data_IF_508707090640
#
_entry.id   IF_508707090640
#
_cell.length_a   1.000
_cell.length_b   1.000
_cell.length_c   1.000
_cell.angle_alpha   90.00
_cell.angle_beta   90.00
_cell.angle_gamma   90.00
#
_symmetry.space_group_name_H-M   'P 1'
#
loop_
_entity.id
_entity.type
_entity.pdbx_description
1 polymer ?
#
# COMPACT_ATOMS: atom_id res chain seq x y z
N UNK A 1 -69.18 44.19 -0.86
CA UNK A 1 -68.67 43.87 -2.11
C UNK A 1 -68.02 42.80 -2.61
N UNK A 2 -68.04 41.90 -3.52
CA UNK A 2 -68.11 41.00 -3.92
C UNK A 2 -66.89 39.97 -4.39
N UNK A 3 -66.35 38.86 -3.60
CA UNK A 3 -65.95 37.76 -4.55
C UNK A 3 -65.81 36.44 -3.15
N UNK A 4 -66.48 35.67 -3.40
CA UNK A 4 -67.09 34.73 -4.22
C UNK A 4 -65.31 33.51 -4.40
N UNK A 5 -65.86 32.45 -3.69
CA UNK A 5 -64.51 30.92 -3.78
C UNK A 5 -64.40 30.74 -5.08
N UNK A 6 -63.44 30.65 -5.87
CA UNK A 6 -63.28 29.55 -6.52
C UNK A 6 -61.92 28.57 -5.91
N UNK A 7 -62.56 27.31 -5.43
CA UNK A 7 -61.67 25.90 -5.74
C UNK A 7 -61.17 25.73 -6.98
N UNK A 8 -60.07 25.41 -7.78
CA UNK A 8 -59.58 24.88 -8.57
C UNK A 8 -58.33 24.18 -8.06
N UNK A 9 -58.35 22.73 -8.31
CA UNK A 9 -57.51 21.82 -8.06
C UNK A 9 -56.14 21.26 -9.08
N UNK A 10 -55.29 21.96 -9.12
CA UNK A 10 -54.20 21.50 -9.72
C UNK A 10 -53.25 20.43 -9.40
N UNK A 11 -53.00 19.43 -9.86
CA UNK A 11 -52.70 18.02 -9.64
C UNK A 11 -51.08 17.49 -8.81
N UNK A 12 -51.33 16.28 -7.79
CA UNK A 12 -50.17 15.81 -7.66
C UNK A 12 -49.76 15.02 -8.65
N UNK A 13 -48.40 14.93 -9.48
CA UNK A 13 -47.77 14.16 -9.98
C UNK A 13 -47.06 13.26 -8.82
N UNK A 14 -47.88 11.91 -8.13
CA UNK A 14 -47.26 10.80 -7.70
C UNK A 14 -47.05 10.06 -8.79
N UNK A 15 -45.52 9.88 -8.78
CA UNK A 15 -44.59 8.98 -9.70
C UNK A 15 -44.55 7.84 -8.57
N UNK A 16 -45.32 6.25 -8.66
CA UNK A 16 -45.36 5.53 -8.67
C UNK A 16 -44.37 4.64 -8.67
N UNK A 17 -43.42 4.34 -8.09
CA UNK A 17 -42.46 3.22 -8.46
C UNK A 17 -42.24 1.90 -7.19
N UNK A 18 -43.49 0.91 -7.83
CA UNK A 18 -43.75 -0.30 -7.10
C UNK A 18 -42.03 -0.76 -7.02
N UNK A 19 -41.51 -1.13 -6.06
CA UNK A 19 -40.93 -1.67 -5.41
C UNK A 19 -41.08 -3.01 -5.05
N UNK A 20 -41.57 -3.79 -5.14
CA UNK A 20 -41.38 -5.32 -4.55
C UNK A 20 -40.28 -5.63 -4.16
N UNK A 21 -40.09 -6.50 -3.35
CA UNK A 21 -38.76 -6.90 -2.71
C UNK A 21 -38.71 -7.92 -3.52
N UNK A 22 -36.99 -8.11 -4.21
CA UNK A 22 -36.41 -8.66 -4.64
C UNK A 22 -35.59 -9.41 -3.10
N UNK A 23 -35.59 -9.60 -2.04
CA UNK A 23 -34.95 -10.61 -1.47
C UNK A 23 -34.05 -11.97 -2.81
N UNK A 24 -32.98 -11.36 -2.89
CA UNK A 24 -31.87 -12.58 -3.17
C UNK A 24 -30.89 -12.21 -2.47
N UNK A 25 -30.37 -13.20 -1.97
CA UNK A 25 -28.75 -13.11 -1.23
C UNK A 25 -27.89 -12.99 -2.92
N UNK A 26 -26.40 -12.96 -2.83
CA UNK A 26 -25.03 -12.97 -3.61
C UNK A 26 -25.17 -11.91 -4.82
N UNK A 27 -24.68 -10.57 -3.91
CA UNK A 27 -23.62 -10.09 -4.54
C UNK A 27 -22.62 -9.93 -4.52
N UNK A 28 -21.43 -10.52 -5.06
CA UNK A 28 -19.86 -10.82 -4.66
C UNK A 28 -19.69 -9.17 -5.00
N UNK A 29 -18.74 -8.73 -4.15
CA UNK A 29 -18.07 -7.63 -4.19
C UNK A 29 -16.66 -6.88 -5.05
N UNK A 30 -17.45 -7.86 -6.08
CA UNK A 30 -16.54 -7.35 -7.57
C UNK A 30 -17.05 -5.99 -8.47
N UNK A 31 -16.48 -4.48 -7.95
CA UNK A 31 -16.73 -3.43 -8.30
C UNK A 31 -15.06 -3.54 -9.47
N UNK A 32 -15.82 -4.14 -10.15
CA UNK A 32 -14.99 -4.21 -11.38
C UNK A 32 -13.79 -2.62 -11.62
N UNK A 33 -12.96 -3.06 -11.59
CA UNK A 33 -11.91 -2.16 -12.02
C UNK A 33 -12.07 -1.66 -13.39
N UNK A 34 -12.37 -0.64 -13.85
CA UNK A 34 -12.47 -0.25 -15.42
C UNK A 34 -11.42 -0.92 -16.01
N UNK A 35 -11.30 -1.70 -16.91
CA UNK A 35 -10.42 -2.49 -18.08
C UNK A 35 -9.69 -1.42 -19.09
N UNK A 36 -9.80 -0.14 -18.74
CA UNK A 36 -9.24 1.13 -19.68
C UNK A 36 -8.16 1.94 -19.31
N UNK A 37 -7.53 1.31 -19.26
CA UNK A 37 -6.25 2.20 -19.31
C UNK A 37 -5.90 3.14 -20.44
N UNK A 38 -6.20 4.43 -20.44
CA UNK A 38 -5.74 5.28 -21.38
C UNK A 38 -4.44 5.15 -21.87
N UNK A 39 -4.45 4.92 -23.50
CA UNK A 39 -2.99 4.62 -24.05
C UNK A 39 -1.87 6.20 -24.16
N UNK A 40 -1.10 6.37 -23.08
CA UNK A 40 -0.59 7.04 -22.65
C UNK A 40 0.98 7.00 -22.06
N UNK A 41 1.61 5.48 -22.22
CA UNK A 41 2.69 5.15 -21.80
C UNK A 41 3.53 5.58 -23.49
N UNK A 42 4.60 6.54 -23.16
CA UNK A 42 5.57 6.69 -24.46
C UNK A 42 6.72 5.23 -24.11
N UNK A 43 6.45 4.59 -25.10
CA UNK A 43 6.86 3.24 -25.33
C UNK A 43 8.37 3.25 -24.29
N UNK A 44 7.77 2.51 -22.71
CA UNK A 44 8.47 1.95 -21.77
C UNK A 44 9.58 1.11 -22.72
N UNK A 45 11.07 0.86 -22.42
CA UNK A 45 11.62 -0.12 -23.45
C UNK A 45 11.51 -1.19 -22.57
N UNK A 46 10.64 -2.43 -22.72
CA UNK A 46 10.19 -3.37 -21.75
C UNK A 46 11.57 -3.69 -21.24
N UNK A 47 11.50 -3.87 -19.95
CA UNK A 47 12.55 -4.65 -18.74
C UNK A 47 12.73 -6.15 -19.35
N UNK A 48 14.24 -6.24 -19.18
CA UNK A 48 14.91 -7.60 -19.76
C UNK A 48 13.75 -8.40 -18.87
N UNK A 49 13.56 -9.80 -19.06
CA UNK A 49 13.32 -11.32 -18.56
C UNK A 49 13.82 -11.71 -17.43
N UNK A 50 15.03 -11.55 -17.81
CA UNK A 50 16.30 -12.26 -16.59
C UNK A 50 17.30 -11.04 -15.72
N UNK A 51 17.79 -11.54 -15.55
CA UNK A 51 19.11 -10.65 -14.55
C UNK A 51 19.99 -9.97 -15.37
N UNK A 52 19.93 -8.59 -16.03
CA UNK A 52 20.75 -8.50 -17.24
C UNK A 52 20.65 -6.33 -17.21
N UNK A 53 21.16 -6.20 -15.81
CA UNK A 53 21.31 -4.61 -15.75
C UNK A 53 22.09 -4.20 -16.61
N UNK A 54 21.81 -3.09 -17.00
CA UNK A 54 22.52 -1.66 -17.87
C UNK A 54 23.87 -1.67 -17.29
N UNK A 55 24.96 -1.70 -18.27
CA UNK A 55 26.46 -2.06 -17.73
C UNK A 55 26.69 -0.50 -16.60
N UNK A 56 26.16 0.33 -16.66
CA UNK A 56 26.25 1.53 -16.04
C UNK A 56 25.36 1.16 -14.05
N UNK A 57 24.23 0.64 -14.31
CA UNK A 57 24.10 -0.34 -12.86
C UNK A 57 24.19 -1.46 -12.43
N UNK A 58 25.39 -2.45 -13.15
CA UNK A 58 26.06 -3.45 -12.13
C UNK A 58 26.68 -2.87 -11.08
N UNK A 59 27.74 -2.07 -11.11
CA UNK A 59 28.30 -1.78 -9.71
C UNK A 59 27.52 -0.73 -9.04
N UNK A 60 27.00 -0.07 -9.13
CA UNK A 60 25.59 0.51 -7.75
C UNK A 60 24.28 -0.35 -7.67
N UNK A 61 24.44 -1.62 -8.27
CA UNK A 61 23.51 -2.27 -7.41
C UNK A 61 23.95 -3.35 -6.48
N UNK A 62 25.43 -3.86 -7.16
CA UNK A 62 26.47 -4.23 -5.85
C UNK A 62 26.40 -3.95 -4.76
N UNK A 63 26.82 -2.06 -4.86
CA UNK A 63 27.48 -1.50 -3.85
C UNK A 63 25.58 -1.57 -2.80
N UNK A 64 24.37 -1.64 -3.50
CA UNK A 64 23.46 -1.76 -3.12
C UNK A 64 23.06 -2.79 -1.93
N UNK A 65 23.05 -3.88 -2.91
CA UNK A 65 23.08 -5.55 -2.33
C UNK A 65 23.94 -5.42 -1.15
N UNK A 66 25.25 -5.25 -0.77
CA UNK A 66 25.98 -5.87 0.24
C UNK A 66 25.70 -4.86 1.23
N UNK A 67 25.24 -3.13 0.95
CA UNK A 67 24.86 -2.72 2.12
C UNK A 67 23.73 -2.80 2.52
N UNK A 68 22.65 -3.28 2.17
CA UNK A 68 21.35 -4.01 2.65
C UNK A 68 22.12 -5.13 3.22
N UNK A 69 23.12 -6.20 2.99
CA UNK A 69 23.20 -7.80 3.74
C UNK A 69 23.98 -7.10 4.55
N UNK A 70 24.75 -6.14 4.92
CA UNK A 70 25.58 -5.36 5.97
C UNK A 70 24.60 -4.82 7.22
N UNK A 71 23.48 -4.31 6.61
CA UNK A 71 22.26 -3.71 7.42
C UNK A 71 21.64 -4.71 8.03
N UNK A 72 21.00 -5.66 7.71
CA UNK A 72 20.26 -6.37 7.90
C UNK A 72 20.60 -7.61 8.92
N UNK A 73 20.36 -8.08 9.54
CA UNK A 73 21.22 -9.33 10.48
C UNK A 73 20.56 -10.36 10.13
N UNK A 74 19.33 -10.87 9.56
CA UNK A 74 18.93 -11.89 9.00
C UNK A 74 18.12 -11.63 7.07
N UNK A 75 18.61 -10.82 6.54
CA UNK A 75 18.19 -10.49 5.87
C UNK A 75 17.21 -11.72 4.75
N UNK A 76 18.11 -12.70 4.42
CA UNK A 76 17.45 -13.41 3.61
C UNK A 76 16.29 -14.82 4.28
N UNK A 77 16.49 -14.91 6.07
CA UNK A 77 15.75 -15.55 7.06
C UNK A 77 14.00 -14.79 6.80
N UNK A 78 14.40 -13.73 6.76
CA UNK A 78 13.25 -12.64 6.93
C UNK A 78 12.17 -13.05 6.41
N UNK A 79 10.93 -13.01 6.50
CA UNK A 79 9.54 -14.05 5.55
C UNK A 79 8.56 -13.05 5.78
N UNK A 80 8.42 -12.21 5.92
CA UNK A 80 7.37 -10.78 5.98
C UNK A 80 7.20 -9.99 4.44
N UNK A 81 8.24 -9.79 3.89
CA UNK A 81 8.43 -8.63 2.90
C UNK A 81 7.28 -9.05 1.88
N UNK A 82 7.32 -7.84 1.31
CA UNK A 82 5.86 -8.16 0.12
C UNK A 82 6.14 -8.97 -0.70
N UNK A 83 7.39 -9.22 -0.89
CA UNK A 83 7.56 -11.00 -2.16
C UNK A 83 6.67 -11.63 -0.93
N UNK A 84 6.98 -11.75 -0.07
CA UNK A 84 6.19 -13.67 0.71
C UNK A 84 4.66 -12.77 0.94
N UNK A 85 4.06 -11.84 1.23
CA UNK A 85 3.01 -11.64 1.25
C UNK A 85 2.32 -11.66 0.08
N UNK A 86 2.34 -11.23 -0.91
CA UNK A 86 2.27 -11.74 -2.34
C UNK A 86 1.97 -12.95 -2.64
N UNK A 87 3.30 -13.92 -2.68
CA UNK A 87 3.24 -15.37 -2.62
C UNK A 87 2.24 -15.89 -1.92
N UNK A 88 2.28 -15.82 -0.37
CA UNK A 88 1.50 -16.40 0.53
C UNK A 88 -0.39 -16.38 -0.04
N UNK A 89 -0.30 -14.89 0.17
CA UNK A 89 -2.09 -14.04 -0.44
C UNK A 89 -2.31 -14.86 -1.82
N UNK A 90 -0.87 -15.60 -2.48
CA UNK A 90 -1.60 -15.94 -3.91
C UNK A 90 -1.84 -14.81 -5.04
N UNK A 91 -1.03 -13.63 -5.03
CA UNK A 91 -1.35 -12.57 -5.97
C UNK A 91 -2.72 -11.44 -4.92
N UNK A 92 -2.23 -11.62 -3.95
CA UNK A 92 -3.70 -10.78 -2.91
C UNK A 92 -2.88 -9.93 -2.18
N UNK A 93 -3.17 -8.74 -1.32
CA UNK A 93 -3.09 -7.60 -0.26
C UNK A 93 -4.01 -7.70 -0.15
N UNK A 94 -3.85 -7.63 1.24
CA UNK A 94 -5.41 -7.00 2.00
C UNK A 94 -4.63 -5.78 3.14
N UNK A 95 -5.19 -4.37 2.68
CA UNK A 95 -4.63 -3.12 3.39
C UNK A 95 -6.06 -3.12 4.76
N UNK A 96 -5.80 -3.04 5.65
CA UNK A 96 -6.40 -1.79 6.70
C UNK A 96 -5.96 -0.56 7.11
N UNK A 97 -6.99 0.24 6.70
CA UNK A 97 -6.90 1.65 6.98
C UNK A 97 -6.67 2.00 8.59
N UNK A 98 -5.70 2.27 9.14
CA UNK A 98 -5.93 3.72 10.12
C UNK A 98 -5.89 4.96 9.85
N UNK A 99 -7.12 5.34 9.97
CA UNK A 99 -7.32 6.61 10.32
C UNK A 99 -7.50 7.27 11.47
N UNK A 100 -6.07 7.79 11.50
CA UNK A 100 -5.73 8.93 12.92
C UNK A 100 -6.12 10.29 12.39
N UNK A 101 -7.48 10.61 12.75
CA UNK A 101 -7.67 11.58 12.22
C UNK A 101 -9.51 11.88 13.09
N UNK A 102 -9.88 12.94 13.29
CA UNK A 102 -11.07 13.72 13.65
C UNK A 102 -12.41 13.64 12.53
N UNK A 103 -11.53 13.87 11.21
CA UNK A 103 -12.26 14.56 9.99
C UNK A 103 -13.29 13.45 9.90
N UNK A 104 -14.21 13.88 9.17
CA UNK A 104 -14.91 12.74 8.20
C UNK A 104 -14.72 11.94 7.24
N UNK A 105 -14.58 10.47 7.33
CA UNK A 105 -14.56 9.98 5.66
C UNK A 105 -15.53 9.59 4.88
N UNK A 106 -16.02 10.12 3.91
CA UNK A 106 -16.92 9.54 3.17
C UNK A 106 -16.60 8.33 2.10
N UNK A 107 -17.77 7.26 1.23
CA UNK A 107 -17.43 6.23 1.29
C UNK A 107 -16.34 6.38 -0.14
N UNK A 108 -16.67 7.77 -0.93
CA UNK A 108 -16.04 7.90 -2.42
C UNK A 108 -14.45 8.78 -1.98
N UNK A 109 -14.42 8.99 -0.71
CA UNK A 109 -13.02 9.48 -0.67
C UNK A 109 -12.09 7.44 0.10
N UNK A 110 -12.87 6.53 0.85
CA UNK A 110 -12.87 5.31 0.89
C UNK A 110 -12.31 4.60 -0.18
N UNK A 111 -13.17 5.18 -1.55
CA UNK A 111 -12.95 3.89 -2.75
C UNK A 111 -11.72 4.81 -3.24
N UNK A 112 -11.23 6.07 -3.34
CA UNK A 112 -9.95 6.80 -3.62
C UNK A 112 -8.80 6.18 -3.04
N UNK A 113 -8.93 6.47 -1.36
CA UNK A 113 -8.27 5.61 -0.75
C UNK A 113 -7.50 4.43 -1.27
N UNK A 114 -8.65 3.14 -1.77
CA UNK A 114 -8.27 2.16 -2.17
C UNK A 114 -7.78 1.58 -3.68
N UNK A 115 -8.36 2.59 -4.51
CA UNK A 115 -7.68 3.04 -5.64
C UNK A 115 -6.32 3.18 -5.57
N UNK A 116 -6.30 4.18 -4.84
CA UNK A 116 -4.68 4.75 -4.62
C UNK A 116 -3.66 3.81 -4.19
N UNK A 117 -4.22 2.93 -3.00
CA UNK A 117 -3.40 1.83 -2.60
C UNK A 117 -3.04 0.52 -4.03
N UNK A 118 -4.32 0.30 -4.48
CA UNK A 118 -3.97 -0.66 -5.86
C UNK A 118 -3.02 -0.29 -6.86
N UNK A 119 -3.22 0.82 -7.42
CA UNK A 119 -2.46 1.90 -8.19
C UNK A 119 -0.60 1.51 -7.64
N UNK A 120 -0.53 2.48 -6.22
CA UNK A 120 1.01 2.14 -5.88
C UNK A 120 1.65 0.90 -5.91
N UNK A 121 0.71 0.09 -5.36
CA UNK A 121 1.67 -0.68 -5.16
C UNK A 121 1.64 -1.95 -6.25
N UNK A 122 0.69 -2.19 -7.39
CA UNK A 122 0.83 -2.15 -8.41
C UNK A 122 1.89 -1.74 -9.28
N UNK A 123 2.37 -0.81 -9.31
CA UNK A 123 3.67 0.32 -10.06
C UNK A 123 4.95 -0.82 -9.75
N UNK A 124 5.42 -1.22 -8.39
CA UNK A 124 5.92 -1.94 -7.87
C UNK A 124 6.16 -3.23 -8.36
N UNK A 125 5.19 -3.94 -8.20
CA UNK A 125 4.66 -5.06 -9.21
C UNK A 125 5.40 -5.34 -10.28
N UNK A 126 4.84 -3.76 -11.34
CA UNK A 126 5.35 -3.93 -12.54
C UNK A 126 6.79 -4.09 -13.18
N UNK A 127 7.50 -3.37 -11.60
CA UNK A 127 8.74 -4.16 -11.68
C UNK A 127 9.02 -5.50 -11.82
N UNK A 128 8.56 -6.04 -11.34
CA UNK A 128 8.68 -8.02 -11.13
C UNK A 128 8.00 -8.46 -12.19
N UNK A 129 6.65 -7.45 -12.79
CA UNK A 129 5.87 -8.81 -13.77
C UNK A 129 6.74 -9.37 -15.19
N UNK A 130 6.95 -10.54 -14.98
CA UNK A 130 7.38 -11.15 -15.97
C UNK A 130 9.41 -11.36 -16.08
N UNK A 131 9.32 -11.30 -15.00
CA UNK A 131 10.72 -10.74 -14.64
C UNK A 131 11.19 -12.51 -13.97
N UNK A 132 12.01 -13.33 -14.18
CA UNK A 132 12.53 -14.19 -13.61
C UNK A 132 11.94 -14.81 -12.57
N UNK A 133 10.69 -15.84 -13.16
CA UNK A 133 9.60 -16.74 -12.80
C UNK A 133 8.94 -15.81 -11.92
N UNK A 134 8.89 -14.64 -11.07
CA UNK A 134 7.81 -13.85 -10.76
C UNK A 134 6.78 -14.29 -11.10
N UNK A 135 5.72 -14.87 -10.39
CA UNK A 135 4.12 -15.68 -11.11
C UNK A 135 3.00 -14.32 -11.39
N UNK A 136 3.29 -12.74 -11.36
CA UNK A 136 2.24 -12.14 -11.12
C UNK A 136 2.09 -11.02 -12.17
N UNK A 137 1.22 -10.54 -12.88
CA UNK A 137 1.61 -9.37 -13.88
C UNK A 137 0.92 -7.94 -12.56
N UNK A 138 0.25 -8.51 -12.29
CA UNK A 138 -0.28 -7.60 -10.95
C UNK A 138 -1.09 -8.28 -9.85
N UNK A 139 -1.30 -7.60 -8.83
CA UNK A 139 -1.74 -8.22 -7.28
C UNK A 139 -2.98 -7.32 -7.52
N UNK A 140 -4.10 -8.17 -6.89
CA UNK A 140 -5.11 -7.73 -6.30
C UNK A 140 -5.08 -7.13 -4.71
N UNK A 141 -5.23 -5.76 -4.80
CA UNK A 141 -5.05 -4.58 -3.64
C UNK A 141 -6.39 -4.47 -3.03
N UNK A 142 -6.69 -5.09 -1.77
CA UNK A 142 -7.95 -4.57 -1.35
C UNK A 142 -7.96 -3.87 0.12
N UNK A 143 -8.95 -3.15 0.61
CA UNK A 143 -9.45 -2.70 1.64
C UNK A 143 -10.36 -3.43 2.48
N UNK A 144 -9.84 -4.06 3.57
CA UNK A 144 -10.37 -5.02 4.31
C UNK A 144 -11.25 -4.45 5.20
N UNK A 145 -10.29 -3.32 6.34
CA UNK A 145 -10.83 -2.68 6.83
C UNK A 145 -10.50 -1.33 7.38
N UNK A 146 -11.02 -0.18 8.58
CA UNK A 146 -10.89 0.89 8.57
C UNK A 146 -10.70 0.92 10.47
N UNK A 147 -9.70 0.88 11.24
CA UNK A 147 -9.47 1.53 12.35
C UNK A 147 -9.39 2.99 12.60
N UNK A 148 -10.61 3.35 12.89
CA UNK A 148 -11.05 4.82 13.24
C UNK A 148 -11.20 4.99 14.95
N UNK A 149 -11.47 6.53 15.43
CA UNK A 149 -11.27 6.68 16.82
C UNK A 149 -12.97 6.87 17.17
N UNK A 150 -14.14 7.23 15.99
CA UNK A 150 -15.17 7.00 16.31
C UNK A 150 -15.92 6.12 14.90
N UNK A 151 -16.89 4.99 15.08
CA UNK A 151 -17.65 4.61 14.13
C UNK A 151 -18.31 5.90 12.86
N UNK A 152 -18.54 6.52 13.45
CA UNK A 152 -19.44 7.77 12.85
C UNK A 152 -18.59 8.61 11.82
N UNK A 153 -17.11 8.59 12.27
CA UNK A 153 -16.40 9.16 11.09
C UNK A 153 -16.31 9.17 9.85
N UNK A 154 -16.99 7.66 10.01
CA UNK A 154 -17.34 6.65 8.77
C UNK A 154 -18.35 6.93 7.81
N UNK A 155 -18.56 8.22 7.00
CA UNK A 155 -20.19 8.18 6.19
C UNK A 155 -20.40 7.11 4.57
N UNK A 156 -21.84 6.59 5.20
CA UNK A 156 -21.95 5.71 3.79
C UNK A 156 -22.12 4.42 4.16
N UNK A 157 -22.02 3.77 3.01
CA UNK A 157 -22.58 2.23 3.43
C UNK A 157 -20.57 2.27 3.80
N UNK A 158 -20.72 0.98 4.86
CA UNK A 158 -19.65 0.67 4.87
C UNK A 158 -19.54 -1.10 5.25
N UNK A 159 -20.89 -1.89 4.59
CA UNK A 159 -20.68 -3.29 4.26
C UNK A 159 -19.73 -3.49 4.07
N UNK A 160 -19.10 -4.96 4.19
CA UNK A 160 -18.08 -5.63 3.25
C UNK A 160 -16.72 -5.05 4.34
N UNK A 161 -16.23 -4.21 5.10
CA UNK A 161 -15.14 -3.67 5.68
C UNK A 161 -15.45 -3.83 7.06
N UNK A 162 -14.51 -4.11 7.77
CA UNK A 162 -14.54 -4.58 9.39
C UNK A 162 -13.75 -3.21 9.98
N UNK A 163 -14.73 -2.80 10.69
CA UNK A 163 -14.73 -1.51 11.40
C UNK A 163 -13.99 -1.28 13.15
N UNK A 164 -12.95 -1.38 13.50
CA UNK A 164 -12.37 -1.10 14.35
C UNK A 164 -12.43 0.27 14.97
N UNK A 165 -12.46 0.31 16.14
CA UNK A 165 -12.82 1.46 17.37
C UNK A 165 -12.19 1.09 18.26
N UNK A 166 -10.98 -0.04 18.44
CA UNK A 166 -10.04 0.28 19.38
C UNK A 166 -8.41 0.78 19.33
N UNK A 167 -7.99 1.27 20.40
CA UNK A 167 -6.22 1.84 19.91
C UNK A 167 -5.61 1.32 20.12
N UNK A 168 -4.28 1.38 20.02
CA UNK A 168 -3.18 0.75 20.64
C UNK A 168 -2.70 1.61 21.53
N UNK A 169 -1.56 1.35 22.85
CA UNK A 169 -1.20 1.76 23.73
C UNK A 169 -0.72 3.38 23.52
N UNK A 170 -0.86 3.92 21.88
CA UNK A 170 -0.59 5.03 22.40
C UNK A 170 -2.19 5.84 22.46
N UNK A 171 -2.72 5.09 22.33
CA UNK A 171 -4.33 5.60 22.13
C UNK A 171 -4.45 5.97 20.49
N UNK A 172 -3.72 5.73 19.28
CA UNK A 172 -4.08 5.51 18.02
C UNK A 172 -4.88 4.63 17.65
N UNK A 173 -6.08 4.99 16.69
CA UNK A 173 -7.11 3.86 16.23
C UNK A 173 -6.32 2.87 15.84
N UNK A 174 -6.70 1.77 16.07
CA UNK A 174 -5.53 0.11 15.54
C UNK A 174 -6.35 -0.70 14.78
N UNK A 175 -6.34 -1.65 13.83
CA UNK A 175 -6.96 -2.71 12.92
C UNK A 175 -6.91 -3.97 14.09
N UNK A 176 -7.50 -4.96 14.55
CA UNK A 176 -7.46 -5.78 15.23
C UNK A 176 -5.89 -6.99 15.08
N UNK A 177 -4.81 -6.51 15.86
CA UNK A 177 -3.79 -7.44 15.95
C UNK A 177 -4.16 -8.74 15.53
N UNK A 178 -5.11 -9.48 15.83
CA UNK A 178 -5.14 -10.65 15.44
C UNK A 178 -5.60 -11.03 14.14
N UNK A 179 -6.11 -10.47 13.04
CA UNK A 179 -6.54 -10.04 11.63
C UNK A 179 -4.75 -9.75 11.25
N UNK A 180 -3.96 -8.96 11.84
CA UNK A 180 -2.70 -8.23 11.15
C UNK A 180 -1.79 -9.40 11.15
N UNK A 181 -1.10 -9.16 10.17
CA UNK A 181 0.31 -10.22 9.47
C UNK A 181 1.02 -10.02 9.86
N UNK A 182 1.78 -9.21 10.67
CA UNK A 182 2.67 -8.24 11.70
C UNK A 182 2.71 -9.03 12.28
N UNK A 183 1.52 -9.18 12.98
CA UNK A 183 1.49 -9.72 14.47
C UNK A 183 1.72 -11.42 14.27
N UNK A 184 1.16 -12.40 13.58
CA UNK A 184 0.88 -13.56 12.63
C UNK A 184 1.68 -13.91 11.07
N UNK A 185 3.04 -13.65 11.46
CA UNK A 185 4.05 -14.88 10.51
C UNK A 185 4.13 -16.10 10.43
N UNK A 186 3.36 -16.36 11.25
CA UNK A 186 3.14 -18.05 10.90
C UNK A 186 1.96 -18.86 10.33
N UNK A 187 0.89 -17.20 9.66
CA UNK A 187 -0.37 -17.53 9.28
C UNK A 187 -1.30 -17.51 9.80
N UNK A 188 -1.17 -18.29 11.15
CA UNK A 188 -2.39 -18.37 11.67
C UNK A 188 -3.18 -17.71 12.46
N UNK A 189 -4.65 -16.71 11.45
CA UNK A 189 -5.27 -15.89 11.31
C UNK A 189 -6.60 -16.58 12.25
N UNK A 190 -6.81 -17.55 13.13
CA UNK A 190 -7.83 -18.66 13.60
C UNK A 190 -8.48 -17.50 14.62
N UNK A 191 -7.65 -16.62 15.43
CA UNK A 191 -7.79 -15.78 16.08
C UNK A 191 -8.24 -14.34 15.61
N UNK A 192 -8.58 -14.05 14.05
CA UNK A 192 -9.28 -13.49 13.44
C UNK A 192 -10.79 -13.14 13.17
N UNK A 193 -11.47 -12.55 14.04
CA UNK A 193 -12.75 -12.37 14.44
C UNK A 193 -13.40 -12.23 12.89
N UNK A 194 -13.03 -11.69 11.72
CA UNK A 194 -13.48 -11.38 10.58
C UNK A 194 -13.11 -12.51 10.03
N UNK A 195 -12.50 -13.48 10.05
CA UNK A 195 -12.15 -14.46 9.74
C UNK A 195 -10.37 -14.54 8.82
N UNK A 196 -10.13 -15.58 8.45
CA UNK A 196 -8.63 -15.63 7.91
C UNK A 196 -8.82 -14.81 6.78
N UNK A 197 -9.92 -15.38 5.89
CA UNK A 197 -9.98 -14.75 4.46
C UNK A 197 -9.86 -13.28 4.37
N UNK A 198 -10.33 -12.74 5.97
CA UNK A 198 -10.44 -10.59 6.29
C UNK A 198 -8.98 -10.29 6.81
N UNK A 199 -7.87 -11.12 6.89
CA UNK A 199 -6.49 -11.03 7.56
C UNK A 199 -6.28 -9.86 6.73
N UNK A 200 -5.53 -8.65 7.06
CA UNK A 200 -4.53 -7.61 6.66
C UNK A 200 -2.99 -7.96 6.58
N UNK A 201 -2.45 -7.66 5.54
CA UNK A 201 -1.10 -7.87 5.16
C UNK A 201 -0.58 -6.25 5.85
N UNK A 202 -1.16 -5.52 5.07
CA UNK A 202 -0.62 -4.61 5.38
C UNK A 202 -1.54 -3.16 6.24
N UNK A 203 -0.60 -2.26 6.71
CA UNK A 203 -1.32 -1.43 7.69
C UNK A 203 -0.71 -0.17 6.96
N UNK A 204 -1.79 0.71 6.32
CA UNK A 204 -2.01 2.04 5.96
C UNK A 204 -2.31 3.01 6.83
N UNK A 205 -1.30 3.61 7.13
CA UNK A 205 -2.13 5.22 8.80
C UNK A 205 -2.10 5.84 8.37
N UNK A 206 -3.16 6.90 8.05
CA UNK A 206 -3.29 8.35 7.78
C UNK A 206 -3.44 9.04 8.88
N UNK A 207 -2.38 9.83 9.39
CA UNK A 207 -2.03 10.39 10.39
C UNK A 207 -2.41 11.88 9.96
N UNK A 208 -3.11 12.63 10.93
CA UNK A 208 -3.09 14.20 10.89
C UNK A 208 -1.88 15.12 11.24
N UNK A 209 -1.28 15.86 10.73
CA UNK A 209 -0.16 16.35 10.97
C UNK A 209 0.85 15.88 11.01
N UNK A 210 0.99 14.44 10.31
CA UNK A 210 2.35 13.74 10.74
C UNK A 210 3.15 14.22 9.33
N UNK A 211 4.40 14.60 9.17
CA UNK A 211 5.38 15.19 8.26
C UNK A 211 6.55 13.94 8.02
N UNK A 212 6.62 13.77 6.49
CA UNK A 212 7.36 12.96 5.77
C UNK A 212 6.47 11.09 5.84
N UNK A 213 7.34 9.93 5.97
CA UNK A 213 6.83 8.78 5.63
C UNK A 213 7.65 7.87 6.37
N UNK A 214 6.65 6.53 6.52
CA UNK A 214 7.60 5.95 7.46
C UNK A 214 7.16 4.19 6.53
N UNK A 215 7.32 3.49 6.52
CA UNK A 215 7.24 1.87 6.13
C UNK A 215 7.95 1.04 5.69
N UNK A 216 7.03 -0.62 6.10
CA UNK A 216 8.29 -1.56 6.13
C UNK A 216 7.14 -3.01 5.95
N UNK A 217 7.50 -3.97 6.18
CA UNK A 217 6.89 -5.09 6.32
C UNK A 217 5.27 -4.93 7.17
N UNK A 218 5.28 -3.94 7.63
CA UNK A 218 3.60 -4.24 8.31
C UNK A 218 2.56 -3.04 7.69
N UNK A 219 3.16 -2.36 6.71
CA UNK A 219 2.55 -1.27 6.40
C UNK A 219 3.28 0.23 6.20
N UNK A 220 2.94 1.07 5.59
CA UNK A 220 3.12 2.61 5.50
C UNK A 220 2.25 3.49 6.19
N UNK A 221 3.02 4.67 6.87
CA UNK A 221 2.35 5.83 7.54
C UNK A 221 2.99 6.69 6.91
N UNK A 222 2.23 7.98 6.81
CA UNK A 222 2.36 9.52 6.48
C UNK A 222 1.01 10.47 7.01
N UNK A 223 1.27 11.59 6.52
CA UNK A 223 0.36 12.82 6.83
C UNK A 223 -0.75 12.29 6.26
N UNK A 224 -2.18 12.15 6.84
CA UNK A 224 -3.44 12.53 5.83
C UNK A 224 -3.65 13.42 4.83
N UNK A 225 -3.43 14.45 4.98
CA UNK A 225 -3.21 15.84 4.25
C UNK A 225 -2.88 15.16 2.89
N UNK A 226 -1.32 15.15 3.15
CA UNK A 226 -0.69 14.38 2.17
C UNK A 226 -0.92 13.81 1.09
N UNK A 227 -1.50 12.51 1.52
CA UNK A 227 -1.71 11.19 0.93
C UNK A 227 -3.19 11.97 0.46
N UNK A 228 -4.79 12.41 0.71
CA UNK A 228 -5.46 12.82 0.74
C UNK A 228 -5.33 13.75 -0.79
N UNK A 229 -4.74 14.96 -0.14
CA UNK A 229 -4.33 15.86 -1.83
C UNK A 229 -3.66 15.32 -2.70
N UNK A 230 -3.29 14.17 -2.19
CA UNK A 230 -2.47 13.31 -3.99
C UNK A 230 -3.29 11.92 -3.51
N UNK A 231 -4.29 11.74 -3.51
CA UNK A 231 -4.81 10.19 -3.42
C UNK A 231 -5.47 10.09 -5.11
N UNK A 232 -5.51 11.10 -6.08
CA UNK A 232 -5.84 10.60 -7.51
C UNK A 232 -4.68 11.01 -8.12
N UNK A 233 -3.24 11.25 -7.72
CA UNK A 233 -2.29 11.14 -8.39
C UNK A 233 -1.58 9.70 -9.29
N UNK A 234 -1.25 9.91 -10.28
CA UNK A 234 -0.73 8.96 -10.35
C UNK A 234 0.58 8.19 -9.72
N UNK A 235 1.63 9.42 -9.39
CA UNK A 235 2.78 9.22 -8.23
C UNK A 235 2.76 9.74 -7.02
N UNK A 236 1.81 9.22 -5.89
CA UNK A 236 1.94 8.83 -4.60
C UNK A 236 3.53 9.14 -4.07
N UNK A 237 4.16 10.31 -4.34
CA UNK A 237 5.61 10.21 -3.83
C UNK A 237 6.05 9.40 -3.18
N UNK A 238 5.67 10.20 -1.37
CA UNK A 238 5.92 9.75 -0.11
C UNK A 238 5.70 8.40 -0.02
N UNK A 239 4.16 8.07 -0.32
CA UNK A 239 3.80 6.79 -0.15
C UNK A 239 4.14 5.51 -1.09
N UNK A 240 4.59 5.98 -2.38
CA UNK A 240 5.23 4.86 -3.11
C UNK A 240 6.98 4.65 -2.69
N UNK A 241 7.43 5.13 -2.00
CA UNK A 241 8.85 5.15 -1.02
C UNK A 241 8.50 4.67 -0.05
N UNK A 242 7.37 4.74 0.66
CA UNK A 242 6.71 4.04 1.71
C UNK A 242 6.96 2.16 1.29
N UNK A 243 6.54 2.35 0.22
CA UNK A 243 5.82 0.75 -0.14
C UNK A 243 7.47 0.27 -0.67
N UNK A 244 8.21 0.72 -0.75
CA UNK A 244 9.84 0.42 -1.53
C UNK A 244 10.48 -0.46 -0.41
N UNK A 245 9.95 0.00 1.19
CA UNK A 245 10.37 -0.40 2.06
C UNK A 245 10.32 -2.24 2.83
N UNK A 246 8.50 -1.72 2.03
CA UNK A 246 7.84 -3.35 2.16
C UNK A 246 8.51 -4.53 1.11
N UNK A 247 9.02 -3.82 -0.06
CA UNK A 247 10.41 -4.91 -0.88
C UNK A 247 11.45 -4.72 -0.33
N UNK A 248 11.77 -4.56 1.02
CA UNK A 248 13.41 -4.59 1.61
C UNK A 248 14.16 -3.65 0.95
N UNK A 249 13.75 -2.32 -0.13
CA UNK A 249 14.53 -1.37 0.07
C UNK A 249 14.93 -0.77 1.02
N UNK A 250 16.43 -0.33 1.21
CA UNK A 250 16.73 0.85 1.68
C UNK A 250 16.17 2.28 2.06
N UNK A 251 16.22 3.51 3.11
CA UNK A 251 16.76 4.62 2.75
C UNK A 251 17.79 5.00 2.32
N UNK A 252 18.34 5.79 1.62
CA UNK A 252 19.89 6.41 1.05
C UNK A 252 20.07 7.58 1.80
N UNK A 253 20.11 8.31 2.95
CA UNK A 253 20.22 9.20 3.67
C UNK A 253 21.78 9.63 3.87
N UNK A 254 22.91 8.52 4.26
CA UNK A 254 24.18 9.16 4.38
C UNK A 254 24.64 8.66 3.26
N UNK A 255 24.23 7.67 2.26
CA UNK A 255 25.14 7.96 1.16
C UNK A 255 24.12 7.46 -0.13
N UNK A 256 25.12 7.60 -1.00
CA UNK A 256 24.82 6.96 -2.86
C UNK A 256 25.20 6.08 -3.44
N UNK A 257 24.78 5.47 -4.19
CA UNK A 257 25.24 4.30 -4.96
C UNK A 257 26.29 4.92 -6.39
N UNK A 258 27.35 4.27 -6.68
CA UNK A 258 28.09 5.05 -7.43
C UNK A 258 27.51 4.97 -8.71
N UNK A 259 27.16 6.43 -9.34
CA UNK A 259 26.68 7.06 -10.68
C UNK A 259 25.38 7.39 -10.93
N UNK A 260 24.63 6.82 -9.53
CA UNK A 260 22.79 6.94 -9.57
C UNK A 260 22.85 8.44 -8.48
N UNK A 261 21.94 9.22 -9.17
CA UNK A 261 21.86 10.57 -8.39
C UNK A 261 20.31 10.32 -7.99
N UNK A 262 19.28 10.02 -8.54
CA UNK A 262 17.77 10.30 -8.90
C UNK A 262 17.08 8.74 -8.73
N UNK A 263 16.48 8.63 -7.85
CA UNK A 263 15.57 7.39 -7.45
C UNK A 263 14.95 7.25 -6.34
N UNK A 264 13.42 6.34 -6.29
CA UNK A 264 12.60 7.22 -5.25
C UNK A 264 13.21 6.62 -3.49
N UNK A 265 14.04 5.40 -3.70
CA UNK A 265 14.53 5.51 -2.62
C UNK A 265 15.50 6.41 -1.67
N UNK A 266 15.94 7.28 -2.81
CA UNK A 266 16.73 8.36 -2.04
C UNK A 266 15.71 9.28 -2.46
N UNK A 267 15.69 9.87 -1.36
CA UNK A 267 14.40 10.59 -0.52
C UNK A 267 14.32 11.91 -1.36
N UNK A 268 13.30 12.28 -2.06
CA UNK A 268 13.22 13.53 -2.53
C UNK A 268 13.76 13.85 -3.79
N UNK A 269 14.70 12.62 -4.38
CA UNK A 269 15.56 12.59 -5.26
C UNK A 269 14.11 12.74 -6.56
N UNK A 270 13.48 11.39 -6.63
CA UNK A 270 13.04 11.34 -7.38
C UNK A 270 11.47 11.48 -7.02
N UNK A 271 10.45 11.73 -7.83
CA UNK A 271 9.20 11.70 -7.35
C UNK A 271 8.12 10.75 -8.00
N UNK A 272 8.72 9.48 -8.33
CA UNK A 272 8.35 8.50 -9.14
C UNK A 272 9.17 6.82 -8.85
N UNK A 273 8.39 6.20 -8.93
CA UNK A 273 9.69 4.73 -9.53
C UNK A 273 10.45 4.93 -10.33
N UNK A 274 11.56 4.43 -10.73
CA UNK A 274 12.74 4.94 -11.52
C UNK A 274 13.21 3.72 -11.85
N UNK A 275 14.03 3.61 -13.31
CA UNK A 275 14.57 2.64 -13.55
C UNK A 275 15.61 1.62 -12.55
N UNK A 276 15.80 2.37 -11.75
CA UNK A 276 17.30 1.88 -10.56
C UNK A 276 16.19 1.13 -9.80
N UNK A 277 15.66 1.25 -9.21
CA UNK A 277 14.46 1.28 -7.98
C UNK A 277 13.67 0.31 -8.73
N UNK A 278 13.51 -0.52 -10.02
CA UNK A 278 13.04 -1.47 -10.37
C UNK A 278 13.92 -2.36 -10.32
N UNK A 279 15.32 -2.36 -10.71
CA UNK A 279 16.40 -3.24 -10.99
C UNK A 279 17.07 -3.08 -9.30
N UNK A 280 16.58 -2.40 -8.49
CA UNK A 280 16.61 -2.79 -6.77
C UNK A 280 15.53 -4.20 -6.58
N UNK A 281 14.41 -4.08 -6.28
CA UNK A 281 13.19 -5.35 -6.48
C UNK A 281 13.70 -6.36 -6.96
N UNK A 282 13.90 -6.07 -8.13
CA UNK A 282 14.04 -7.40 -8.77
C UNK A 282 15.72 -8.03 -8.16
N UNK A 283 16.88 -7.47 -7.75
CA UNK A 283 17.42 -7.60 -6.86
C UNK A 283 17.54 -8.78 -5.64
N UNK A 284 16.51 -8.38 -4.89
CA UNK A 284 15.71 -8.84 -4.38
C UNK A 284 15.39 -10.12 -4.04
N UNK A 285 14.38 -9.81 -5.34
CA UNK A 285 13.25 -11.09 -6.21
C UNK A 285 14.23 -12.67 -6.14
N UNK A 286 15.76 -12.12 -6.75
CA UNK A 286 16.28 -13.15 -7.52
C UNK A 286 17.05 -14.18 -6.50
N UNK A 287 17.65 -13.17 -5.34
CA UNK A 287 18.38 -13.90 -3.97
C UNK A 287 17.08 -14.77 -2.92
N UNK A 288 15.60 -14.84 -3.33
CA UNK A 288 14.78 -14.64 -1.86
C UNK A 288 13.46 -15.91 -3.18
N UNK A 289 14.11 -15.79 -4.61
CA UNK A 289 12.79 -16.76 -4.97
C UNK A 289 12.91 -18.19 -4.77
N UNK A 290 13.76 -18.73 -4.51
CA UNK A 290 14.04 -20.14 -4.01
C UNK A 290 13.76 -20.47 -2.99
N UNK A 291 12.85 -20.05 -2.10
CA UNK A 291 12.44 -19.92 -1.10
C UNK A 291 11.11 -20.42 -1.33
N UNK A 292 10.53 -19.74 -2.19
CA UNK A 292 9.24 -20.31 -2.61
C UNK A 292 8.43 -21.19 -3.16
N UNK A 293 7.71 -22.39 -3.36
CA UNK A 293 7.19 -23.41 -4.25
C UNK A 293 6.56 -22.59 -5.58
N UNK A 294 7.07 -22.37 -6.24
CA UNK A 294 6.11 -21.86 -7.57
C UNK A 294 5.71 -22.73 -8.61
N UNK A 295 5.78 -23.72 -8.41
CA UNK A 295 5.41 -25.33 -9.40
C UNK A 295 3.67 -24.97 -9.81
N UNK A 296 3.13 -23.90 -8.29
CA UNK A 296 1.22 -24.17 -8.37
C UNK A 296 0.91 -22.47 -8.76
N UNK A 297 1.87 -21.39 -9.23
CA UNK A 297 1.89 -20.27 -9.07
C UNK A 297 1.08 -20.06 -10.40
N UNK A 298 1.67 -21.47 -11.64
CA UNK A 298 1.13 -21.25 -13.15
C UNK A 298 -0.10 -21.50 -14.03
N UNK A 299 -1.08 -20.78 -13.35
CA UNK A 299 -2.28 -20.88 -14.23
C UNK A 299 -3.58 -20.25 -13.71
N UNK A 300 -3.45 -18.71 -13.55
CA UNK A 300 -4.50 -17.96 -13.96
C UNK A 300 -4.48 -17.02 -15.10
N UNK A 301 -4.26 -18.46 -16.24
CA UNK A 301 -5.05 -17.78 -17.45
C UNK A 301 -6.80 -17.67 -17.91
N UNK A 302 -7.32 -16.31 -17.43
CA UNK A 302 -8.74 -16.23 -18.19
C UNK A 302 -9.06 -17.38 -18.91
N UNK A 303 -10.56 -18.20 -18.70
CA UNK A 303 -10.67 -19.21 -19.45
C UNK A 303 -10.84 -18.37 -20.85
N UNK A 304 -10.23 -18.89 -21.84
CA UNK A 304 -10.52 -18.72 -23.12
C UNK A 304 -11.81 -19.67 -23.63
N UNK A 305 -13.04 -18.84 -23.57
CA UNK A 305 -14.57 -19.73 -24.56
C UNK A 305 -14.00 -20.34 -25.39
N UNK A 306 -14.08 -21.38 -25.76
CA UNK A 306 -14.00 -22.30 -26.41
C UNK A 306 -15.89 -22.45 -27.01
N UNK A 307 -15.80 -21.62 -27.73
CA UNK A 307 -16.70 -21.66 -28.68
C UNK A 307 -16.85 -22.80 -29.93
N UNK A 308 -17.08 -24.04 -29.28
CA UNK A 308 -17.67 -25.46 -30.20
C UNK A 308 -18.82 -25.35 -30.57
N UNK A 309 -19.09 -24.68 -32.26
CA UNK A 309 -20.19 -24.13 -32.69
C UNK A 309 -20.78 -25.78 -33.13
N UNK A 310 -21.79 -26.18 -32.52
CA UNK A 310 -22.66 -27.46 -33.04
C UNK A 310 -23.93 -26.84 -33.18
N UNK A 311 -24.24 -27.27 -35.06
CA UNK A 311 -25.44 -26.80 -35.96
C UNK A 311 -26.90 -27.73 -34.92
N UNK A 312 -27.50 -26.93 -34.94
CA UNK A 312 -28.62 -27.66 -35.30
C UNK A 312 -29.94 -26.29 -35.92
N UNK A 313 -30.43 -27.23 -36.79
CA UNK A 313 -31.19 -26.95 -38.12
C UNK A 313 -32.46 -26.63 -37.98
N UNK A 314 -33.60 -25.01 -37.91
CA UNK A 314 -34.55 -24.76 -38.26
C UNK A 314 -34.76 -23.86 -38.80
N UNK A 315 -36.00 -23.91 -39.95
CA UNK A 315 -36.23 -23.17 -41.12
C UNK A 315 -36.82 -22.19 -40.53
N UNK A 316 -37.18 -21.06 -40.60
CA UNK A 316 -38.38 -19.77 -41.31
C UNK A 316 -37.96 -18.72 -42.37
N UNK A 317 -39.24 -18.69 -42.44
CA UNK A 317 -39.81 -18.13 -44.21
C UNK A 317 -39.13 -16.85 -44.33
N UNK A 318 -39.35 -16.32 -45.75
CA UNK A 318 -38.80 -14.54 -46.05
C UNK A 318 -39.55 -13.49 -45.19
N UNK A 319 -38.33 -12.61 -45.24
CA UNK A 319 -39.54 -11.05 -45.56
C UNK A 319 -38.69 -10.35 -45.69
N UNK A 320 -39.02 -9.83 -47.07
CA UNK A 320 -38.16 -8.58 -48.38
C UNK A 320 -38.70 -7.39 -47.46
N UNK A 321 -37.61 -6.75 -47.29
CA UNK A 321 -37.26 -5.10 -47.19
C UNK A 321 -36.10 -4.28 -48.04
N UNK A 322 -36.29 -3.74 -48.26
CA UNK A 322 -35.80 -2.90 -49.28
C UNK A 322 -34.17 -2.50 -48.92
N UNK A 323 -33.36 -1.98 -49.76
CA UNK A 323 -31.72 -1.52 -49.70
C UNK A 323 -32.08 0.27 -49.42
N UNK A 324 -31.49 1.09 -48.44
CA UNK A 324 -31.49 2.35 -48.57
C UNK A 324 -29.85 2.85 -48.66
N UNK A 325 -29.76 3.97 -49.01
CA UNK A 325 -28.28 3.74 -49.45
C UNK A 325 -27.25 4.44 -47.91
N UNK A 326 -26.22 4.44 -48.26
CA UNK A 326 -24.95 4.54 -47.91
C UNK A 326 -24.64 6.14 -48.50
N UNK A 327 -24.23 7.02 -47.37
CA UNK A 327 -23.68 7.78 -47.21
C UNK A 327 -22.55 8.45 -47.07
N UNK A 328 -21.81 8.77 -47.60
CA UNK A 328 -20.11 8.85 -48.06
C UNK A 328 -19.54 9.70 -47.05
N UNK A 329 -18.21 9.36 -46.92
CA UNK A 329 -17.52 10.25 -45.70
C UNK A 329 -17.17 11.55 -45.83
N UNK A 330 -17.46 12.84 -45.53
CA UNK A 330 -16.75 13.75 -45.73
C UNK A 330 -16.18 14.67 -44.27
N UNK A 331 -14.54 14.69 -44.59
CA UNK A 331 -13.45 15.01 -43.75
C UNK A 331 -13.73 16.77 -43.49
N UNK A 332 -14.36 16.96 -42.10
CA UNK A 332 -14.12 18.22 -41.71
C UNK A 332 -13.01 18.40 -40.79
N UNK A 333 -11.94 19.25 -41.31
CA UNK A 333 -10.74 19.96 -40.54
C UNK A 333 -11.34 20.55 -39.79
N UNK A 334 -10.85 20.53 -38.93
CA UNK A 334 -11.17 21.66 -37.91
C UNK A 334 -9.96 22.33 -37.20
N UNK A 335 -9.72 23.14 -37.73
CA UNK A 335 -8.55 24.01 -37.22
C UNK A 335 -8.39 24.56 -35.81
N UNK A 336 -7.65 24.16 -34.96
CA UNK A 336 -7.36 24.33 -33.45
C UNK A 336 -6.54 25.88 -33.23
N UNK A 337 -6.37 26.58 -32.71
CA UNK A 337 -6.07 27.67 -32.31
C UNK A 337 -5.09 27.11 -31.66
N UNK A 338 -4.05 27.74 -31.52
CA UNK A 338 -2.45 27.47 -30.92
C UNK A 338 -3.00 28.78 -29.68
N UNK A 339 -2.76 27.99 -28.28
CA UNK A 339 -2.81 28.90 -27.34
C UNK A 339 -1.10 28.65 -26.53
N UNK A 340 -0.34 29.92 -26.94
CA UNK A 340 0.89 30.30 -26.29
C UNK A 340 1.17 30.40 -24.74
N UNK A 341 2.02 29.22 -24.62
CA UNK A 341 2.60 29.34 -22.94
C UNK A 341 3.26 30.25 -22.48
N UNK A 342 2.67 31.28 -20.91
CA UNK A 342 3.44 32.10 -20.83
C UNK A 342 4.83 31.69 -20.56
N UNK A 343 5.52 32.73 -20.75
CA UNK A 343 7.24 32.54 -20.15
C UNK A 343 7.32 32.49 -18.89
N UNK A 344 7.75 31.64 -18.17
CA UNK A 344 8.30 32.37 -16.52
C UNK A 344 9.98 32.74 -16.98
N UNK A 345 9.52 34.20 -16.16
CA UNK A 345 11.22 34.75 -16.08
C UNK A 345 12.01 34.44 -14.77
N UNK A 346 13.31 33.62 -15.69
CA UNK A 346 14.44 33.42 -15.04
C UNK A 346 14.84 34.21 -14.08
N UNK A 347 14.89 34.76 -13.01
CA UNK A 347 15.69 35.48 -11.95
C UNK A 347 16.04 35.13 -10.47
N UNK A 348 17.42 34.80 -10.45
CA UNK A 348 17.99 34.24 -9.27
C UNK A 348 18.18 35.44 -9.11
N UNK A 349 17.82 35.18 -7.43
CA UNK A 349 18.83 36.68 -6.70
C UNK A 349 18.81 35.67 -5.72
N UNK A 350 20.32 35.87 -5.03
CA UNK A 350 20.86 35.46 -4.17
C UNK A 350 20.28 35.24 -2.56
N UNK A 351 20.63 34.47 -1.35
CA UNK A 351 19.92 34.19 -0.46
C UNK A 351 21.21 34.88 0.75
N UNK A 352 20.75 36.03 1.65
CA UNK A 352 21.88 36.37 2.14
C UNK A 352 22.06 35.35 3.34
N UNK A 353 23.54 35.25 3.62
CA UNK A 353 24.67 34.66 4.24
C UNK A 353 23.83 34.67 5.49
N UNK A 354 23.79 33.00 6.24
CA UNK A 354 23.46 32.80 7.75
C UNK A 354 24.60 32.48 8.53
N UNK A 355 25.01 33.50 8.79
CA UNK A 355 26.67 33.81 10.06
C UNK A 355 26.72 32.60 11.17
N UNK A 356 27.46 32.00 11.11
CA UNK A 356 27.88 31.14 12.13
C UNK A 356 27.74 31.45 13.32
N UNK A 357 26.75 31.08 14.45
CA UNK A 357 26.66 31.82 15.56
C UNK A 357 26.74 30.24 16.36
N UNK A 358 27.79 29.95 17.18
CA UNK A 358 28.35 28.89 18.08
C UNK A 358 27.75 29.42 19.42
N UNK A 359 26.84 28.65 20.14
CA UNK A 359 26.26 28.25 20.96
C UNK A 359 27.61 27.47 22.24
N UNK A 360 27.64 28.56 23.16
CA UNK A 360 28.68 27.58 24.10
C UNK A 360 28.12 26.37 25.02
N UNK A 361 29.00 24.95 24.74
CA UNK A 361 28.25 24.02 25.67
C UNK A 361 28.45 24.07 26.65
N UNK A 362 27.82 24.06 27.67
CA UNK A 362 28.11 23.89 29.61
C UNK A 362 28.52 22.61 29.98
N UNK A 363 29.48 23.09 30.47
CA UNK A 363 29.82 21.59 31.36
C UNK A 363 29.29 20.53 32.19
N UNK A 364 28.46 19.45 32.33
CA UNK A 364 28.19 18.38 32.97
C UNK A 364 29.09 18.48 34.10
N UNK A 365 28.35 18.35 35.37
CA UNK A 365 28.98 18.15 36.27
C UNK A 365 29.61 16.36 36.78
N UNK A 366 30.63 15.87 37.12
CA UNK A 366 30.75 14.70 37.93
C UNK A 366 30.73 14.68 39.39
N UNK A 367 29.91 13.29 39.81
CA UNK A 367 30.42 12.71 40.92
C UNK A 367 31.31 12.42 41.61
N UNK A 368 31.75 13.26 42.43
CA UNK A 368 33.18 12.37 43.25
C UNK A 368 32.69 11.12 44.16
N UNK A 369 33.86 10.36 43.76
CA UNK A 369 33.50 8.90 44.49
C UNK A 369 33.95 8.86 46.51
N UNK A 370 33.22 8.00 46.74
CA UNK A 370 33.80 7.41 47.94
C UNK A 370 33.93 5.96 47.66
N UNK A 371 34.61 5.03 48.05
CA UNK A 371 35.24 3.28 48.64
C UNK A 371 34.31 3.00 49.35
N UNK A 372 34.34 1.66 49.94
CA UNK A 372 34.84 0.18 49.08
C UNK A 372 33.74 -0.64 49.78
N UNK A 373 34.12 -2.42 49.75
CA UNK A 373 34.62 -3.02 48.91
C UNK A 373 34.07 -4.27 48.58
N UNK A 374 34.44 -4.90 47.67
CA UNK A 374 34.16 -5.94 47.00
C UNK A 374 34.63 -7.19 48.22
N UNK A 375 34.09 -8.49 48.43
CA UNK A 375 34.28 -10.06 48.52
C UNK A 375 34.37 -10.44 47.25
N UNK A 376 35.81 -11.58 46.85
CA UNK A 376 35.97 -12.43 46.08
C UNK A 376 34.85 -13.36 46.40
N UNK A 377 34.98 -14.49 45.18
CA UNK A 377 34.41 -15.52 44.90
C UNK A 377 35.34 -16.80 46.01
N UNK A 378 34.43 -17.59 46.20
CA UNK A 378 34.22 -19.56 46.69
C UNK A 378 33.64 -19.77 45.90
N UNK A 379 34.46 -20.91 44.93
CA UNK A 379 33.55 -22.06 44.38
C UNK A 379 32.61 -23.00 45.70
N UNK A 380 31.49 -23.45 45.00
CA UNK A 380 31.10 -24.97 44.66
C UNK A 380 29.80 -25.07 44.88
N UNK A 381 29.62 -26.18 43.54
CA UNK A 381 29.06 -26.98 43.48
C UNK A 381 26.63 -27.06 43.50
N UNK A 382 26.69 -27.19 42.23
CA UNK A 382 25.06 -27.91 41.68
C UNK A 382 24.54 -29.05 42.29
N UNK A 383 23.63 -29.44 41.92
CA UNK A 383 21.96 -29.28 41.71
C UNK A 383 20.76 -30.06 42.71
N UNK A 384 19.67 -29.65 41.31
CA UNK A 384 18.60 -30.57 42.08
C UNK A 384 17.83 -30.32 43.19
N UNK A 385 16.21 -29.86 43.65
CA UNK A 385 15.48 -30.45 42.92
C UNK A 385 14.09 -30.03 43.04
N UNK A 386 12.64 -30.10 41.88
CA UNK A 386 11.83 -29.83 42.53
C UNK A 386 10.79 -30.73 43.07
N UNK A 387 9.46 -30.99 43.83
CA UNK A 387 8.73 -29.96 43.15
C UNK A 387 7.18 -29.82 44.18
N UNK A 388 6.10 -29.61 43.70
CA UNK A 388 4.39 -28.85 43.81
C UNK A 388 4.01 -28.64 45.34
N UNK A 389 3.65 -27.01 44.59
CA UNK A 389 1.54 -27.21 44.82
C UNK A 389 1.44 -25.66 44.32
N UNK A 390 0.01 -25.93 43.43
CA UNK A 390 -0.66 -24.69 43.52
C UNK A 390 -1.46 -24.97 44.54
N UNK A 391 -2.14 -23.35 44.78
CA UNK A 391 -2.91 -22.63 44.10
C UNK A 391 -2.47 -21.49 44.36
N UNK A 392 -2.76 -20.25 44.05
CA UNK A 392 -3.70 -18.78 43.89
C UNK A 392 -3.12 -18.04 43.17
N UNK A 393 -4.34 -17.47 43.03
CA UNK A 393 -4.68 -16.13 41.49
C UNK A 393 -3.51 -14.93 42.01
N UNK A 394 -2.89 -14.43 40.79
CA UNK A 394 -2.38 -13.56 40.66
C UNK A 394 -2.12 -12.69 39.28
N UNK A 395 -3.14 -11.88 38.79
CA UNK A 395 -2.78 -10.85 38.00
C UNK A 395 -1.33 -10.63 37.33
N UNK A 396 -0.63 -11.00 36.76
CA UNK A 396 0.63 -11.13 36.16
C UNK A 396 0.79 -10.85 34.82
N UNK A 397 1.25 -9.45 34.28
CA UNK A 397 2.86 -9.98 32.90
C UNK A 397 1.97 -9.17 32.08
N UNK A 398 1.14 -8.10 31.55
CA UNK A 398 1.48 -7.22 30.10
C UNK A 398 2.84 -7.34 29.90
N UNK A 399 3.39 -8.20 29.76
CA UNK A 399 4.78 -7.79 28.98
C UNK A 399 4.94 -6.97 27.41
N UNK A 400 5.21 -5.28 27.88
CA UNK A 400 5.90 -4.72 26.83
C UNK A 400 6.01 -5.44 25.31
N UNK A 401 5.32 -5.64 24.75
CA UNK A 401 5.65 -5.71 23.24
C UNK A 401 5.74 -4.49 22.65
N UNK A 402 6.32 -3.95 23.59
CA UNK A 402 7.09 -2.69 22.54
C UNK A 402 6.76 -2.81 20.99
N UNK A 403 5.95 -2.32 20.55
CA UNK A 403 6.17 -1.55 18.90
C UNK A 403 7.67 -1.32 18.29
N UNK A 404 8.24 -2.47 17.75
CA UNK A 404 9.34 -2.38 17.14
C UNK A 404 9.05 -2.12 15.74
N UNK A 405 8.78 -1.20 16.06
CA UNK A 405 9.36 -0.53 14.85
C UNK A 405 10.75 -0.80 14.52
N UNK A 406 11.11 -1.43 13.63
CA UNK A 406 12.50 -1.81 13.13
C UNK A 406 13.02 -0.73 13.36
N UNK A 407 14.35 -0.56 14.16
CA UNK A 407 14.95 0.92 14.81
C UNK A 407 15.93 1.22 13.85
N UNK A 408 15.11 1.54 12.96
CA UNK A 408 16.03 1.63 11.67
C UNK A 408 15.99 3.64 10.78
N UNK A 409 14.74 4.44 10.93
CA UNK A 409 14.30 5.20 10.46
C UNK A 409 14.94 6.86 11.79
N UNK A 410 15.46 6.04 12.76
CA UNK A 410 15.71 6.83 14.51
C UNK A 410 16.97 7.01 14.67
N UNK A 411 18.13 7.06 13.58
CA UNK A 411 19.49 6.69 13.90
C UNK A 411 20.45 7.71 13.26
N UNK A 412 20.84 8.74 13.11
CA UNK A 412 21.53 9.54 13.30
C UNK A 412 21.67 11.06 13.26
N UNK A 413 20.70 12.35 14.56
CA UNK A 413 21.36 13.20 14.68
C UNK A 413 22.69 13.68 14.94
#
# INVERSE_FOLDING_TARGET
MKSILSLTALQLLASSSLALPLADRDIPWHITVPKNLTPGLSKRQSLPTTWDPPSNLVTPLEEVWQHQLDTYSDALGFQNYGYDQVIAGGGKINYCVRWESSQTLTAAQRDQIAAAASRSYNKWISGLAGFDGWPYDTVEVNVVGYAVSDASLLEGDTTGLDIYTTTDADGIPECDPACGRFFHQDGDYSGCAAGADRHYDESLWLTDGFSGGTGGDWGQRMGREYFMEAVESENIHIYLHEIGHTFALDDFYDWTPTGVTNFIMLAGSATEITEFDYWMVRDWWRNLKDRYDLSNTGSSTSPAESSAASSSSATAAPTTLVPVPTPTSSSLTTLLPTISAPAIPTQVAPLPGAETSSVPVAPVPTPSGTAAPQPSATTTKKPCSRPTSLPSWGNNGWGEHKWQAHPWANKRA
#
